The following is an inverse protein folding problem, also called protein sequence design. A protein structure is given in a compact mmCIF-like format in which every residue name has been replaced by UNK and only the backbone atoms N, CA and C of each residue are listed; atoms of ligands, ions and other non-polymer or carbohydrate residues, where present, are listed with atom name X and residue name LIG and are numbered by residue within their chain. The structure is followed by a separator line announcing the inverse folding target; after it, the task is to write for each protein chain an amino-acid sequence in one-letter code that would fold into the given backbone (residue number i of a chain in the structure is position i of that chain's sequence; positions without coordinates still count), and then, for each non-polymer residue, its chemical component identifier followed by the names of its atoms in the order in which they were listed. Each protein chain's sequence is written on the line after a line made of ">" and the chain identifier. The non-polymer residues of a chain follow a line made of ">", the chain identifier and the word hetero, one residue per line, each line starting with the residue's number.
data_IF_767281110927
#
_entry.id   IF_767281110927
#
_cell.length_a   1.000
_cell.length_b   1.000
_cell.length_c   1.000
_cell.angle_alpha   90.00
_cell.angle_beta   90.00
_cell.angle_gamma   90.00
#
_symmetry.space_group_name_H-M   'P 1'
#
loop_
_entity.id
_entity.type
_entity.pdbx_description
1 polymer ?
#
# COMPACT_ATOMS: atom_id res chain seq x y z
N UNK A 1 -3.98 -25.72 -19.02
CA UNK A 1 -4.11 -26.61 -17.99
C UNK A 1 -3.96 -25.28 -17.06
N UNK A 2 -4.26 -25.81 -15.76
CA UNK A 2 -3.93 -24.73 -14.82
C UNK A 2 -2.65 -25.53 -13.60
N UNK A 3 -1.94 -25.54 -12.62
CA UNK A 3 -1.53 -25.72 -12.21
C UNK A 3 -2.03 -25.42 -10.37
N UNK A 4 -3.09 -24.53 -10.27
CA UNK A 4 -3.86 -24.36 -9.22
C UNK A 4 -4.92 -23.69 -9.72
N UNK A 5 -6.26 -23.68 -8.67
CA UNK A 5 -7.05 -22.77 -8.73
C UNK A 5 -8.28 -24.10 -9.68
N UNK A 6 -9.47 -23.74 -10.29
CA UNK A 6 -10.73 -24.55 -10.99
C UNK A 6 -9.64 -24.39 -12.53
N UNK A 7 -9.16 -25.65 -12.93
CA UNK A 7 -9.22 -26.09 -14.22
C UNK A 7 -9.97 -27.07 -14.91
N UNK A 8 -10.40 -26.70 -15.96
CA UNK A 8 -10.80 -28.14 -17.01
C UNK A 8 -9.77 -28.33 -17.87
N UNK A 9 -9.81 -30.33 -18.22
CA UNK A 9 -9.55 -30.91 -19.02
C UNK A 9 -10.16 -31.73 -20.13
N UNK A 10 -9.79 -31.95 -21.37
CA UNK A 10 -10.58 -32.22 -22.45
C UNK A 10 -9.72 -33.11 -22.80
N UNK A 11 -10.24 -34.54 -23.30
CA UNK A 11 -9.75 -35.71 -24.66
C UNK A 11 -10.73 -35.64 -25.29
N UNK A 12 -10.64 -36.15 -26.85
CA UNK A 12 -10.94 -36.24 -27.83
C UNK A 12 -10.79 -37.71 -28.71
N UNK A 13 -11.70 -38.20 -28.92
CA UNK A 13 -11.55 -39.83 -29.73
C UNK A 13 -12.14 -39.19 -30.99
N UNK A 14 -11.06 -39.46 -31.86
CA UNK A 14 -11.37 -39.60 -33.47
C UNK A 14 -12.47 -40.81 -33.73
N UNK A 15 -12.81 -40.58 -34.94
CA UNK A 15 -13.52 -42.33 -35.65
C UNK A 15 -12.29 -42.50 -36.83
N UNK A 16 -12.05 -43.74 -36.35
CA UNK A 16 -10.82 -44.23 -37.48
C UNK A 16 -11.27 -44.41 -38.73
N UNK A 17 -12.47 -44.81 -38.53
CA UNK A 17 -13.59 -45.18 -39.95
C UNK A 17 -14.96 -45.13 -39.95
N UNK A 18 -14.77 -44.19 -41.13
CA UNK A 18 -16.14 -43.72 -40.99
C UNK A 18 -17.40 -45.45 -41.86
N UNK A 19 -18.89 -45.01 -40.97
CA UNK A 19 -19.83 -45.51 -41.56
C UNK A 19 -20.08 -46.02 -43.26
N UNK A 20 -19.88 -47.33 -43.73
CA UNK A 20 -19.72 -47.12 -44.74
C UNK A 20 -21.17 -48.46 -45.06
N UNK A 21 -22.23 -48.37 -45.97
CA UNK A 21 -23.08 -50.00 -46.50
C UNK A 21 -23.47 -50.20 -45.86
N UNK A 22 -24.57 -48.66 -45.45
CA UNK A 22 -25.44 -48.93 -43.70
C UNK A 22 -25.24 -48.81 -42.52
N UNK A 23 -24.02 -49.08 -42.24
CA UNK A 23 -23.44 -48.79 -41.33
C UNK A 23 -23.87 -47.92 -39.97
N UNK A 24 -23.74 -48.00 -38.89
CA UNK A 24 -23.57 -47.04 -37.96
C UNK A 24 -22.68 -45.90 -37.47
N UNK A 25 -23.12 -44.88 -37.43
CA UNK A 25 -22.15 -44.28 -36.54
C UNK A 25 -21.82 -44.75 -35.45
N UNK A 26 -20.65 -44.04 -34.73
CA UNK A 26 -20.00 -44.77 -33.93
C UNK A 26 -20.65 -43.90 -32.40
N UNK A 27 -21.47 -44.54 -31.48
CA UNK A 27 -22.23 -44.04 -30.23
C UNK A 27 -21.60 -42.97 -29.37
N UNK A 28 -21.91 -42.51 -28.70
CA UNK A 28 -21.36 -41.77 -27.61
C UNK A 28 -20.52 -40.17 -28.08
N UNK A 29 -20.18 -39.45 -26.41
CA UNK A 29 -20.02 -38.42 -26.71
C UNK A 29 -18.19 -37.83 -27.40
N UNK A 30 -18.25 -37.72 -28.35
CA UNK A 30 -16.31 -36.99 -29.03
C UNK A 30 -15.68 -36.52 -28.52
N UNK A 31 -16.16 -35.57 -27.61
CA UNK A 31 -14.80 -34.98 -26.62
C UNK A 31 -16.13 -35.34 -25.31
N UNK A 32 -14.90 -35.18 -24.62
CA UNK A 32 -15.11 -34.91 -23.41
C UNK A 32 -14.08 -34.05 -21.99
N UNK A 33 -15.14 -33.80 -21.34
CA UNK A 33 -14.46 -32.26 -20.46
C UNK A 33 -14.88 -32.70 -19.13
N UNK A 34 -13.58 -32.19 -17.97
CA UNK A 34 -14.13 -33.04 -16.74
C UNK A 34 -12.89 -31.67 -15.86
N UNK A 35 -13.78 -31.48 -14.69
CA UNK A 35 -12.91 -30.33 -13.86
C UNK A 35 -11.50 -31.10 -13.30
N UNK A 36 -10.57 -30.15 -13.28
CA UNK A 36 -9.48 -30.46 -12.89
C UNK A 36 -8.95 -29.46 -11.94
N UNK A 37 -7.70 -30.23 -10.79
CA UNK A 37 -7.60 -28.96 -10.14
C UNK A 37 -8.68 -28.15 -9.24
N UNK A 38 -8.54 -28.70 -8.17
CA UNK A 38 -9.51 -28.04 -7.03
C UNK A 38 -8.84 -27.22 -6.08
N UNK A 39 -7.52 -27.18 -5.53
CA UNK A 39 -6.66 -26.97 -4.97
C UNK A 39 -6.87 -25.34 -5.42
N UNK A 40 -7.19 -24.36 -3.95
CA UNK A 40 -6.58 -22.83 -4.15
C UNK A 40 -5.54 -22.16 -4.74
N UNK A 41 -5.02 -21.41 -5.45
CA UNK A 41 -3.80 -20.53 -5.95
C UNK A 41 -3.51 -20.37 -4.39
N UNK A 42 -2.51 -20.18 -4.75
CA UNK A 42 -1.70 -19.59 -3.31
C UNK A 42 -1.92 -17.60 -3.66
N UNK A 43 -2.30 -17.48 -2.60
CA UNK A 43 -2.24 -16.04 -2.73
C UNK A 43 -1.13 -14.99 -2.52
N UNK A 44 -0.78 -14.13 -3.87
CA UNK A 44 0.40 -12.99 -2.92
C UNK A 44 0.12 -12.38 -1.90
N UNK A 45 0.92 -12.72 -0.78
CA UNK A 45 1.00 -11.72 0.57
C UNK A 45 1.19 -10.59 0.27
N UNK A 46 0.27 -9.36 0.91
CA UNK A 46 0.32 -8.17 1.15
C UNK A 46 0.72 -8.04 2.37
N UNK A 47 1.99 -6.45 2.00
CA UNK A 47 2.09 -6.41 2.89
C UNK A 47 0.81 -5.48 3.53
N UNK A 48 0.94 -4.57 4.97
CA UNK A 48 0.18 -3.26 5.35
C UNK A 48 1.51 -2.30 5.10
N UNK A 49 0.48 -0.61 5.39
CA UNK A 49 1.35 0.48 5.48
C UNK A 49 2.76 0.07 6.16
N UNK A 50 3.54 1.18 6.33
CA UNK A 50 4.75 1.44 6.95
C UNK A 50 4.08 1.65 8.23
N UNK A 51 4.57 1.38 9.65
CA UNK A 51 4.26 2.18 10.74
C UNK A 51 5.30 3.17 10.41
N UNK A 52 4.77 4.31 10.97
CA UNK A 52 5.32 5.67 11.26
C UNK A 52 6.94 5.04 12.28
N UNK A 53 7.82 5.94 11.82
CA UNK A 53 8.92 6.08 12.11
C UNK A 53 9.26 6.06 13.79
N UNK A 54 9.81 5.09 14.35
CA UNK A 54 10.26 5.32 15.73
C UNK A 54 10.83 6.79 15.96
N UNK A 55 11.13 6.76 17.34
CA UNK A 55 11.89 7.84 17.77
C UNK A 55 13.26 7.72 17.25
N UNK A 56 14.03 8.58 17.20
CA UNK A 56 15.56 8.75 16.90
C UNK A 56 16.18 8.31 18.00
N UNK A 57 17.05 7.32 18.16
CA UNK A 57 18.05 7.33 19.16
C UNK A 57 18.74 8.11 19.65
N UNK A 58 19.27 9.05 18.77
CA UNK A 58 19.50 10.11 19.54
C UNK A 58 19.14 11.37 18.79
N UNK A 59 19.08 12.35 19.67
CA UNK A 59 18.90 14.13 19.62
C UNK A 59 19.86 14.59 18.92
N UNK A 60 21.03 14.16 18.44
CA UNK A 60 22.11 15.02 17.74
C UNK A 60 23.19 13.63 17.72
N UNK A 61 24.63 13.91 16.73
CA UNK A 61 25.27 13.64 16.92
C UNK A 61 25.13 12.25 16.15
N UNK A 62 23.96 12.22 15.18
CA UNK A 62 23.83 10.90 14.42
C UNK A 62 23.04 9.77 15.32
N UNK A 63 22.01 9.49 15.32
CA UNK A 63 21.31 8.22 15.59
C UNK A 63 20.71 7.44 14.62
N UNK A 64 19.56 6.35 15.00
CA UNK A 64 18.95 5.75 14.00
C UNK A 64 17.45 5.69 14.66
N UNK A 65 16.46 5.85 13.44
CA UNK A 65 15.30 5.16 13.82
C UNK A 65 15.41 4.25 13.21
N UNK A 66 14.11 3.59 13.36
CA UNK A 66 13.38 1.96 13.01
C UNK A 66 11.70 2.30 12.28
N UNK A 67 11.28 1.15 11.51
CA UNK A 67 9.77 0.96 11.53
C UNK A 67 9.19 0.23 11.28
N UNK A 68 8.30 -0.62 11.14
CA UNK A 68 7.73 -1.87 11.29
C UNK A 68 6.98 -1.62 9.93
N UNK A 69 6.33 -3.22 9.43
CA UNK A 69 5.21 -3.41 8.60
C UNK A 69 4.75 -4.39 9.16
N UNK A 70 3.28 -4.86 9.03
CA UNK A 70 2.77 -6.22 9.44
C UNK A 70 2.63 -6.97 7.92
N UNK A 71 2.16 -8.00 7.93
CA UNK A 71 1.64 -9.40 6.75
C UNK A 71 0.11 -8.36 7.25
N UNK A 72 -0.47 -8.01 6.14
CA UNK A 72 -1.86 -7.38 5.63
C UNK A 72 -2.84 -9.02 5.91
N UNK A 73 -3.91 -8.81 6.55
CA UNK A 73 -4.73 -9.99 6.71
C UNK A 73 -4.97 -11.16 5.76
N UNK A 74 -3.78 -12.38 6.77
CA UNK A 74 -3.47 -13.55 6.15
C UNK A 74 -4.85 -14.52 5.89
N UNK A 75 -4.91 -14.40 4.55
CA UNK A 75 -5.84 -15.75 3.75
C UNK A 75 -5.46 -16.47 4.46
N UNK A 76 -5.38 -18.14 4.74
CA UNK A 76 -5.04 -18.95 4.62
C UNK A 76 -4.52 -19.82 3.75
N UNK A 77 -3.32 -19.43 2.92
CA UNK A 77 -2.64 -20.19 2.20
C UNK A 77 -1.80 -19.08 0.99
N UNK A 78 -1.70 -18.29 1.82
CA UNK A 78 -0.71 -16.83 1.16
C UNK A 78 0.67 -17.23 1.06
N UNK A 79 1.51 -17.37 0.07
CA UNK A 79 2.83 -17.56 -0.06
C UNK A 79 3.66 -16.27 1.18
N UNK A 80 4.82 -16.78 1.47
CA UNK A 80 5.47 -15.59 2.27
C UNK A 80 5.78 -14.54 1.41
N UNK A 81 5.60 -13.20 2.48
CA UNK A 81 5.91 -12.14 1.61
C UNK A 81 7.15 -12.15 1.33
N UNK A 82 7.25 -11.31 0.53
CA UNK A 82 8.89 -11.08 -0.23
C UNK A 82 9.34 -9.65 0.52
N UNK A 83 10.77 -9.68 0.79
CA UNK A 83 11.20 -8.06 1.70
C UNK A 83 11.18 -8.03 3.35
N UNK A 84 11.82 -7.05 3.95
CA UNK A 84 12.05 -6.82 5.20
C UNK A 84 10.68 -6.93 6.42
N UNK A 85 10.47 -7.19 7.34
CA UNK A 85 9.48 -6.30 8.25
C UNK A 85 10.03 -5.31 8.85
N UNK A 86 11.33 -4.78 8.85
CA UNK A 86 11.87 -3.84 9.86
C UNK A 86 12.93 -3.22 8.31
N UNK A 87 12.48 -1.57 8.52
CA UNK A 87 13.63 -0.75 7.94
C UNK A 87 14.02 0.41 9.02
N UNK A 88 15.19 0.82 8.65
CA UNK A 88 16.23 1.23 9.72
C UNK A 88 16.97 2.69 8.70
N UNK A 89 17.19 3.54 9.20
CA UNK A 89 17.66 4.65 8.59
C UNK A 89 18.29 5.26 10.28
N UNK A 90 19.50 6.35 9.39
CA UNK A 90 20.04 7.33 10.11
C UNK A 90 19.18 8.40 10.60
N UNK A 91 19.52 9.30 11.55
CA UNK A 91 18.43 10.74 11.63
C UNK A 91 19.39 11.55 12.63
N UNK A 92 19.15 12.58 12.75
CA UNK A 92 19.59 13.61 13.77
C UNK A 92 20.96 13.62 13.57
N UNK A 93 21.67 14.09 12.65
CA UNK A 93 23.03 13.68 12.50
C UNK A 93 23.88 15.18 12.56
N UNK A 94 23.10 16.31 12.72
CA UNK A 94 23.84 17.60 12.88
C UNK A 94 24.69 16.98 14.42
N UNK A 95 25.70 18.10 14.70
CA UNK A 95 26.75 17.49 15.76
C UNK A 95 25.82 18.41 17.08
N UNK A 96 26.39 17.63 18.06
CA UNK A 96 25.81 17.84 19.33
C UNK A 96 26.20 19.69 19.97
N UNK A 97 25.51 20.43 20.30
CA UNK A 97 26.04 21.02 20.94
C UNK A 97 26.96 20.46 22.27
N UNK A 98 28.11 21.53 21.94
CA UNK A 98 29.48 21.48 23.19
C UNK A 98 28.86 21.86 24.32
N UNK A 99 28.86 21.13 25.67
CA UNK A 99 28.89 22.11 26.80
C UNK A 99 30.49 21.99 26.92
N UNK A 100 30.71 23.69 26.37
CA UNK A 100 32.13 24.24 27.08
C UNK A 100 31.95 24.54 28.48
N UNK A 101 32.45 24.01 29.09
CA UNK A 101 32.77 23.83 30.57
C UNK A 101 33.69 25.33 30.31
N UNK A 102 32.80 26.46 30.90
CA UNK A 102 33.76 27.80 30.79
C UNK A 102 33.98 27.66 32.24
N UNK A 103 35.11 27.64 32.65
CA UNK A 103 36.04 28.05 33.56
C UNK A 103 35.71 29.59 33.02
N UNK A 104 35.17 29.63 34.84
CA UNK A 104 34.79 31.58 34.55
C UNK A 104 35.80 32.08 34.68
N UNK A 105 37.14 32.73 34.05
CA UNK A 105 38.19 34.11 34.18
C UNK A 105 37.22 35.39 33.57
N UNK A 106 36.45 35.63 34.52
CA UNK A 106 35.91 36.82 34.44
C UNK A 106 36.68 38.10 33.50
N UNK A 107 36.52 38.05 32.52
CA UNK A 107 37.29 39.49 31.79
C UNK A 107 36.53 40.11 30.67
N UNK A 108 35.97 41.30 31.62
CA UNK A 108 34.82 42.27 31.38
C UNK A 108 35.11 42.72 29.60
N UNK A 109 34.58 42.26 28.35
CA UNK A 109 34.93 42.96 27.02
C UNK A 109 33.49 43.33 26.30
N UNK A 110 33.66 44.53 26.12
CA UNK A 110 32.37 45.57 25.94
C UNK A 110 31.54 45.13 24.68
N UNK A 111 30.33 45.61 24.93
CA UNK A 111 29.19 45.19 23.76
C UNK A 111 29.49 46.47 22.52
N UNK A 112 29.42 45.48 21.18
CA UNK A 112 29.16 46.23 20.18
C UNK A 112 28.28 45.49 19.21
N UNK A 113 26.82 46.22 19.26
CA UNK A 113 25.70 45.79 18.34
C UNK A 113 25.82 46.23 17.08
N UNK A 114 26.19 44.99 16.51
CA UNK A 114 25.64 44.59 15.37
C UNK A 114 24.78 44.18 14.11
N UNK A 115 23.71 44.81 14.14
CA UNK A 115 22.45 44.45 13.58
C UNK A 115 22.38 43.51 11.90
N UNK A 116 21.71 42.50 12.04
CA UNK A 116 21.40 42.01 10.99
C UNK A 116 19.75 41.84 10.56
N UNK A 117 19.78 42.13 9.18
CA UNK A 117 19.08 42.26 8.21
C UNK A 117 18.08 41.27 8.42
N UNK A 118 16.32 41.60 8.80
CA UNK A 118 15.41 40.54 9.18
C UNK A 118 14.88 40.02 7.48
N UNK A 119 15.13 38.77 7.50
CA UNK A 119 14.57 37.68 6.25
C UNK A 119 12.91 38.03 6.54
N UNK A 120 12.39 38.55 5.27
CA UNK A 120 10.83 38.53 5.59
C UNK A 120 10.42 37.46 5.30
N UNK A 121 9.59 36.67 6.59
CA UNK A 121 8.57 35.50 6.08
C UNK A 121 7.13 35.63 5.35
N UNK A 122 7.64 34.89 4.22
CA UNK A 122 6.56 34.57 3.68
C UNK A 122 5.50 33.28 4.40
N UNK A 123 4.25 34.01 4.39
CA UNK A 123 3.43 32.75 4.95
C UNK A 123 2.50 31.80 4.40
N UNK A 124 3.23 30.76 4.22
CA UNK A 124 2.57 29.77 3.70
C UNK A 124 1.36 29.21 4.18
N UNK A 125 0.00 29.64 4.25
CA UNK A 125 -1.04 29.13 4.19
C UNK A 125 -1.18 27.54 4.14
N UNK A 126 -1.44 27.43 4.99
CA UNK A 126 -2.16 25.91 5.31
C UNK A 126 -3.77 25.80 5.07
N UNK A 127 -4.33 24.99 3.97
CA UNK A 127 -5.21 24.94 2.93
C UNK A 127 -5.88 23.62 3.43
N UNK A 128 -6.46 23.31 4.89
CA UNK A 128 -7.55 22.28 4.86
C UNK A 128 -8.19 22.20 6.54
N UNK A 129 -9.25 21.58 6.99
CA UNK A 129 -10.31 21.70 5.94
C UNK A 129 -11.45 21.64 6.41
N UNK A 130 -12.87 21.76 5.70
CA UNK A 130 -13.81 21.07 5.84
C UNK A 130 -14.96 21.98 7.07
N UNK A 131 -15.93 22.80 6.36
CA UNK A 131 -17.51 23.12 7.11
C UNK A 131 -18.01 23.70 6.07
N UNK A 132 -19.04 22.65 6.01
CA UNK A 132 -20.57 23.09 5.93
C UNK A 132 -21.43 24.54 5.43
N UNK A 133 -21.75 25.05 4.28
CA UNK A 133 -22.57 25.60 4.25
C UNK A 133 -23.68 24.93 3.40
N UNK A 134 -24.95 24.79 3.77
CA UNK A 134 -26.67 24.55 2.86
C UNK A 134 -27.00 25.78 2.87
N UNK A 135 -27.28 25.79 1.55
CA UNK A 135 -28.85 26.63 0.20
C UNK A 135 -28.90 24.93 -0.54
N UNK A 136 -30.09 24.93 -0.83
CA UNK A 136 -31.60 25.48 0.32
C UNK A 136 -32.16 27.00 -1.14
N UNK A 137 -32.58 26.18 -2.26
CA UNK A 137 -33.89 26.51 -3.15
C UNK A 137 -34.06 25.68 -3.94
N UNK A 138 -35.41 25.16 -4.17
CA UNK A 138 -36.75 25.86 -4.55
C UNK A 138 -36.77 25.88 -5.89
N UNK A 139 -37.58 25.33 -6.69
CA UNK A 139 -38.14 25.38 -8.09
C UNK A 139 -38.94 24.40 -8.74
N UNK A 140 -39.73 24.32 -8.88
CA UNK A 140 -41.45 24.16 -8.61
C UNK A 140 -42.50 22.98 -8.93
N UNK A 141 -43.30 22.44 -8.53
CA UNK A 141 -44.29 21.38 -8.55
C UNK A 141 -45.34 21.97 -10.13
N UNK A 142 -45.24 20.27 -10.71
CA UNK A 142 -46.43 20.48 -12.12
C UNK A 142 -46.63 18.77 -12.15
N UNK A 143 -48.09 18.42 -11.43
CA UNK A 143 -48.92 17.84 -11.56
C UNK A 143 -49.19 16.53 -12.73
N UNK A 144 -49.33 15.91 -12.09
CA UNK A 144 -50.89 14.52 -12.35
C UNK A 144 -50.70 13.55 -11.44
N UNK A 145 -51.30 13.13 -10.39
CA UNK A 145 -52.79 13.21 -10.08
C UNK A 145 -53.68 11.47 -11.17
N UNK A 146 -53.47 11.09 -10.99
CA UNK A 146 -54.64 9.70 -11.00
C UNK A 146 -54.80 8.58 -11.73
N UNK A 147 -54.20 7.60 -11.21
CA UNK A 147 -55.51 6.36 -11.16
C UNK A 147 -55.13 4.93 -10.34
#
# INVERSE_FOLDING_TARGET
>A
SVSCGQGTKSRTRRVLQRAVNGGRQCPGKMKETTKCNERPCPQDCKWDPWQEWDACSKTCGGGTHKRHRFKGQEEEGAAACIGESEEQKRCNTDPCPTTTTTTTTTTTTTTTTTTKPAAKALAGLSSSPSAWLLLGSLLPAVLWAGF
#
